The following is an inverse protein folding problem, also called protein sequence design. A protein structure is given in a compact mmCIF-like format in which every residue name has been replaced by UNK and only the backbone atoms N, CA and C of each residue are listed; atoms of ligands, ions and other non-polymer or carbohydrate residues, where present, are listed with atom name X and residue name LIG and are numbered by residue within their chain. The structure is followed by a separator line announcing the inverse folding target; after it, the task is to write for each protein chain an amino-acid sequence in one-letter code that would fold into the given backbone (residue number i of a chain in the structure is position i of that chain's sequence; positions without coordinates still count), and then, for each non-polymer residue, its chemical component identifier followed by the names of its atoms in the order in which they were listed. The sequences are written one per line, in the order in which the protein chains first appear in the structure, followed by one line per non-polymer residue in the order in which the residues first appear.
data_IF_385855733618
#
_entry.id   IF_385855733618
#
_cell.length_a   1.000
_cell.length_b   1.000
_cell.length_c   1.000
_cell.angle_alpha   90.00
_cell.angle_beta   90.00
_cell.angle_gamma   90.00
#
_symmetry.space_group_name_H-M   'P 1'
#
loop_
_entity.id
_entity.type
_entity.pdbx_description
1 polymer ?
#
# COMPACT_ATOMS: atom_id res chain seq x y z
N UNK A 1 12.31 -9.08 -24.93
CA UNK A 1 13.03 -8.34 -23.52
C UNK A 1 11.44 -7.19 -22.97
N UNK A 2 11.18 -7.00 -23.72
CA UNK A 2 9.37 -6.06 -23.62
C UNK A 2 8.59 -6.40 -22.96
N UNK A 3 8.52 -7.79 -22.82
CA UNK A 3 6.80 -8.84 -22.06
C UNK A 3 6.82 -8.57 -20.54
N UNK A 4 8.48 -8.29 -20.22
CA UNK A 4 8.15 -8.17 -18.60
C UNK A 4 7.90 -7.08 -18.36
N UNK A 5 8.71 -6.32 -18.91
CA UNK A 5 8.39 -4.28 -18.67
C UNK A 5 7.11 -4.20 -18.61
N UNK A 6 5.75 -4.54 -19.67
CA UNK A 6 4.75 -4.10 -20.26
C UNK A 6 4.15 -4.64 -18.80
N UNK A 7 4.01 -6.15 -18.48
CA UNK A 7 3.39 -6.66 -17.40
C UNK A 7 3.83 -5.73 -15.92
N UNK A 8 4.77 -5.78 -15.58
CA UNK A 8 5.28 -4.83 -14.40
C UNK A 8 4.78 -3.76 -14.18
N UNK A 9 4.66 -3.11 -15.60
CA UNK A 9 3.82 -1.60 -15.87
C UNK A 9 2.24 -1.27 -15.09
N UNK A 10 1.79 -2.70 -15.65
CA UNK A 10 0.67 -2.80 -15.87
C UNK A 10 0.09 -3.47 -14.72
N UNK A 11 0.98 -3.92 -13.71
CA UNK A 11 0.46 -4.35 -12.76
C UNK A 11 0.53 -3.02 -11.24
N UNK A 12 1.53 -2.61 -11.91
CA UNK A 12 1.76 -1.42 -10.41
C UNK A 12 0.90 -0.30 -11.25
N UNK A 13 0.52 -0.20 -12.38
CA UNK A 13 -0.94 0.61 -12.84
C UNK A 13 -2.26 0.52 -12.02
N UNK A 14 -2.48 -0.90 -11.77
CA UNK A 14 -3.86 -1.88 -11.52
C UNK A 14 -4.02 -1.87 -10.05
N UNK A 15 -2.25 -1.51 -9.18
CA UNK A 15 -2.09 -1.72 -7.82
C UNK A 15 -2.55 -0.19 -7.25
N UNK A 16 -1.91 1.12 -7.92
CA UNK A 16 -2.13 2.60 -7.87
C UNK A 16 -3.72 2.44 -8.26
N UNK A 17 -4.45 2.12 -9.06
CA UNK A 17 -5.64 2.16 -9.08
C UNK A 17 -6.38 1.61 -7.86
N UNK A 18 -6.18 0.71 -7.55
CA UNK A 18 -6.93 0.00 -6.22
C UNK A 18 -6.92 1.14 -5.21
N UNK A 19 -5.49 1.22 -4.76
CA UNK A 19 -5.41 2.60 -3.75
C UNK A 19 -5.76 3.78 -3.53
N UNK A 20 -5.66 4.14 -4.62
CA UNK A 20 -6.45 5.44 -5.15
C UNK A 20 -7.76 5.85 -4.70
N UNK A 21 -8.48 4.36 -5.23
CA UNK A 21 -9.94 4.23 -5.13
C UNK A 21 -10.18 3.83 -4.00
N UNK A 22 -9.43 3.24 -3.22
CA UNK A 22 -9.95 3.01 -1.53
C UNK A 22 -9.51 4.18 -0.76
N UNK A 23 -8.11 5.03 -1.12
CA UNK A 23 -7.77 5.73 0.06
C UNK A 23 -9.06 7.38 -0.81
N UNK A 24 -9.72 7.58 -1.48
CA UNK A 24 -11.04 8.07 -1.73
C UNK A 24 -11.83 8.14 -1.12
N UNK A 25 -12.64 7.33 -0.55
CA UNK A 25 -13.63 6.40 0.14
C UNK A 25 -13.68 7.31 1.75
N UNK A 26 -14.86 7.54 1.93
CA UNK A 26 -15.44 8.16 2.95
C UNK A 26 -14.41 6.98 4.42
N UNK A 27 -15.04 5.51 4.28
CA UNK A 27 -14.71 4.59 5.11
C UNK A 27 -14.16 3.03 4.88
N UNK A 28 -13.08 2.79 5.53
CA UNK A 28 -12.31 1.93 4.76
C UNK A 28 -12.06 0.66 5.58
N UNK A 29 -13.08 0.16 5.40
CA UNK A 29 -13.11 -1.32 5.96
C UNK A 29 -11.92 -1.69 6.32
N UNK A 30 -12.15 -3.14 7.50
CA UNK A 30 -10.84 -3.76 7.91
C UNK A 30 -9.76 -4.42 7.09
N UNK A 31 -10.85 -5.22 6.42
CA UNK A 31 -9.93 -6.07 5.36
C UNK A 31 -9.64 -5.44 4.35
N UNK A 32 -10.18 -4.65 3.93
CA UNK A 32 -9.82 -3.58 2.44
C UNK A 32 -8.61 -3.24 3.14
N UNK A 33 -8.40 -2.10 3.98
CA UNK A 33 -7.33 -1.75 4.21
C UNK A 33 -6.10 -2.88 4.27
N UNK A 34 -5.92 -4.17 4.97
CA UNK A 34 -5.29 -4.88 5.37
C UNK A 34 -5.02 -5.39 3.77
N UNK A 35 -5.85 -5.99 2.81
CA UNK A 35 -5.50 -6.55 1.70
C UNK A 35 -5.00 -5.17 0.92
N UNK A 36 -4.97 -4.15 0.97
CA UNK A 36 -4.33 -2.87 0.36
C UNK A 36 -3.00 -2.56 0.52
N UNK A 37 -2.62 -2.50 2.10
CA UNK A 37 -0.94 -3.04 2.14
C UNK A 37 -0.37 -3.80 2.07
N UNK A 38 -1.13 -5.31 1.97
CA UNK A 38 -0.42 -6.61 1.60
C UNK A 38 -0.13 -6.56 0.14
N UNK A 39 -0.80 -6.18 -0.64
CA UNK A 39 -0.88 -5.87 -1.96
C UNK A 39 0.24 -4.67 -1.86
N UNK A 40 0.61 -3.89 -1.58
CA UNK A 40 1.32 -3.02 -1.46
C UNK A 40 2.60 -3.22 -1.17
N UNK A 41 3.04 -4.08 -0.36
CA UNK A 41 4.00 -4.80 0.50
C UNK A 41 4.54 -5.71 -0.57
N UNK A 42 3.87 -6.84 -0.91
CA UNK A 42 3.87 -7.84 -1.47
C UNK A 42 4.23 -7.74 -3.47
N UNK A 43 4.10 -6.53 -4.13
CA UNK A 43 4.08 -5.98 -5.46
C UNK A 43 5.87 -6.15 -5.19
N UNK A 44 6.41 -5.14 -4.19
CA UNK A 44 7.62 -5.11 -3.94
C UNK A 44 7.87 -3.32 -4.86
N UNK A 45 6.96 -2.77 -5.01
CA UNK A 45 7.24 -1.22 -5.20
C UNK A 45 7.39 0.04 -3.98
N UNK A 46 6.77 -0.79 -2.85
CA UNK A 46 7.21 -0.81 -1.27
C UNK A 46 7.14 -1.39 -0.70
N UNK A 47 8.21 -1.32 0.95
CA UNK A 47 8.72 -1.97 0.88
C UNK A 47 7.87 -1.73 2.56
N UNK A 48 8.25 -2.36 3.82
CA UNK A 48 7.85 -2.47 5.29
C UNK A 48 8.92 -1.43 5.70
N UNK A 49 10.03 -1.53 5.48
CA UNK A 49 10.76 -0.81 5.92
C UNK A 49 10.35 0.71 5.71
N UNK A 50 9.99 1.36 4.61
CA UNK A 50 9.42 2.77 3.88
C UNK A 50 8.35 2.82 4.77
N UNK A 51 6.86 2.25 4.94
CA UNK A 51 5.80 2.32 6.04
C UNK A 51 6.47 2.36 7.13
N UNK A 52 7.49 2.00 8.11
CA UNK A 52 7.92 2.04 9.09
C UNK A 52 8.10 2.96 9.33
N UNK A 53 9.54 3.75 8.37
CA UNK A 53 10.08 4.57 8.60
C UNK A 53 8.89 5.89 8.51
N UNK A 54 8.53 5.97 7.50
CA UNK A 54 7.18 7.17 7.49
C UNK A 54 6.41 7.54 8.48
N UNK A 55 6.06 6.19 9.27
CA UNK A 55 5.09 6.45 9.96
C UNK A 55 5.31 6.30 11.77
N UNK A 56 6.71 6.24 11.75
CA UNK A 56 7.44 5.66 12.84
C UNK A 56 6.85 4.34 13.87
N UNK A 57 6.98 3.67 12.70
CA UNK A 57 6.29 2.29 13.37
C UNK A 57 7.36 1.14 13.89
N UNK A 58 6.37 0.17 14.78
CA UNK A 58 7.82 -0.70 15.41
C UNK A 58 7.65 -1.87 14.51
N UNK A 59 9.04 -2.88 14.48
CA UNK A 59 9.27 -4.23 13.53
C UNK A 59 7.83 -4.91 13.56
N UNK A 60 7.18 -4.89 12.74
CA UNK A 60 6.15 -6.44 12.61
C UNK A 60 4.51 -5.33 12.89
N UNK A 61 4.52 -4.43 12.82
CA UNK A 61 3.62 -3.39 12.52
C UNK A 61 2.74 -3.66 11.10
N UNK A 62 3.67 -3.53 10.21
CA UNK A 62 2.76 -3.77 8.44
C UNK A 62 2.61 -5.14 8.90
N UNK A 63 3.26 -5.98 9.14
CA UNK A 63 3.13 -7.23 9.15
C UNK A 63 1.66 -7.81 10.09
N UNK A 64 1.72 -7.19 11.18
CA UNK A 64 0.17 -7.41 11.43
C UNK A 64 -0.97 -6.55 10.97
N UNK A 65 -0.62 -5.57 10.54
CA UNK A 65 -2.05 -4.75 9.29
C UNK A 65 -2.11 -5.80 8.19
N UNK A 66 -1.14 -6.77 7.47
CA UNK A 66 -1.46 -7.10 6.40
C UNK A 66 -2.29 -8.48 6.67
N UNK A 67 -2.02 -8.73 8.32
CA UNK A 67 -3.06 -9.93 9.00
C UNK A 67 -4.87 -9.18 9.45
N UNK A 68 -4.99 -7.96 9.15
CA UNK A 68 -6.05 -7.59 10.07
C UNK A 68 -5.89 -7.45 11.34
N UNK A 69 -4.55 -7.46 11.77
CA UNK A 69 -4.30 -7.08 13.22
C UNK A 69 -3.83 -6.06 13.63
N UNK A 70 -4.71 -5.50 14.66
CA UNK A 70 -3.83 -4.38 15.64
C UNK A 70 -3.38 -3.19 14.51
N UNK A 71 -4.90 -2.74 13.41
CA UNK A 71 -5.15 -1.86 12.12
C UNK A 71 -4.92 -0.30 12.95
N UNK A 72 -4.50 0.65 11.87
CA UNK A 72 -4.49 1.60 12.15
C UNK A 72 -6.01 2.50 12.74
N UNK A 73 -6.04 3.52 13.11
CA UNK A 73 -7.19 4.10 13.39
C UNK A 73 -7.92 4.19 12.25
N UNK A 74 -9.07 4.42 11.67
CA UNK A 74 -10.38 4.01 10.44
C UNK A 74 -9.54 5.97 10.26
N UNK A 75 -9.52 6.62 10.46
CA UNK A 75 -9.11 8.33 10.07
C UNK A 75 -7.88 8.50 9.20
N UNK A 76 -6.56 7.22 9.96
CA UNK A 76 -5.76 7.56 9.20
C UNK A 76 -5.39 6.71 8.15
N UNK A 77 -6.16 5.69 7.91
CA UNK A 77 -5.97 4.71 6.59
C UNK A 77 -5.82 5.39 5.36
N UNK A 78 -6.92 6.39 4.97
CA UNK A 78 -6.77 7.34 3.91
C UNK A 78 -5.63 7.69 3.75
N UNK A 79 -4.69 8.42 4.47
CA UNK A 79 -3.36 9.13 4.90
C UNK A 79 -2.53 7.80 4.60
N UNK A 80 -2.74 6.81 5.22
CA UNK A 80 -1.68 5.78 4.55
C UNK A 80 -1.71 5.11 3.28
N UNK A 81 -2.96 4.97 2.64
CA UNK A 81 -2.37 4.77 1.45
C UNK A 81 -2.83 5.19 0.49
N UNK A 82 -2.72 6.23 0.62
CA UNK A 82 -2.47 7.57 -0.37
C UNK A 82 -0.83 8.37 0.14
N UNK A 83 -0.13 7.54 0.80
CA UNK A 83 1.68 7.64 1.06
C UNK A 83 1.79 6.90 0.10
N UNK A 84 1.42 5.36 0.39
CA UNK A 84 1.76 4.22 -0.74
C UNK A 84 1.67 4.21 -2.19
N UNK A 85 0.63 4.93 -2.66
CA UNK A 85 0.11 5.56 -3.92
C UNK A 85 1.36 6.45 -4.55
N UNK A 86 1.81 7.63 -3.42
CA UNK A 86 2.90 8.61 -3.83
C UNK A 86 4.26 7.62 -4.09
N UNK A 87 4.64 6.44 -3.24
CA UNK A 87 5.66 6.08 -3.05
C UNK A 87 5.84 5.25 -4.68
N UNK A 88 4.74 4.46 -5.03
CA UNK A 88 5.02 3.73 -6.22
C UNK A 88 5.16 4.39 -7.01
N UNK A 89 4.40 5.83 -7.57
CA UNK A 89 4.28 6.60 -8.29
C UNK A 89 6.56 7.23 -8.83
N UNK A 90 6.62 7.49 -7.67
CA UNK A 90 7.99 7.78 -7.03
C UNK A 90 9.56 6.73 -7.56
N UNK A 91 9.20 5.42 -7.13
CA UNK A 91 9.90 4.49 -7.54
C UNK A 91 9.41 3.88 -8.56
N UNK A 92 9.04 4.90 -10.19
CA UNK A 92 8.86 4.66 -11.00
C UNK A 92 9.54 5.24 -12.06
N UNK A 93 10.54 6.04 -12.10
CA UNK A 93 11.44 7.24 -12.71
C UNK A 93 12.60 6.65 -12.00
#
# INVERSE_FOLDING_TARGET
MGKVTDLQTERRKQLETLLQELSARTEIGDGAFAEAVYAAVSSGFVTEEQFRREFGLSSGAVERWTTGKNLPQPEVRAVILRWAVSEIQNNGT
#
